data_IF_201396740057
#
_entry.id   IF_201396740057
#
_cell.length_a   1.000
_cell.length_b   1.000
_cell.length_c   1.000
_cell.angle_alpha   90.00
_cell.angle_beta   90.00
_cell.angle_gamma   90.00
#
_symmetry.space_group_name_H-M   'P 1'
#
loop_
_entity.id
_entity.type
_entity.pdbx_description
1 polymer ?
#
# COMPACT_ATOMS: atom_id res chain seq x y z
N UNK A 1 -34.67 27.27 -29.28
CA UNK A 1 -34.69 25.91 -30.24
C UNK A 1 -34.65 27.42 -31.58
N UNK A 2 -34.15 26.95 -32.77
CA UNK A 2 -33.81 27.84 -33.67
C UNK A 2 -35.00 27.91 -34.88
N UNK A 3 -34.86 29.36 -35.55
CA UNK A 3 -36.18 29.84 -36.61
C UNK A 3 -36.18 29.02 -38.09
N UNK A 4 -35.24 28.88 -38.19
CA UNK A 4 -34.84 28.52 -39.46
C UNK A 4 -34.99 27.32 -40.56
N UNK A 5 -35.28 26.19 -39.08
CA UNK A 5 -35.64 24.73 -40.01
C UNK A 5 -37.23 24.66 -40.53
N UNK A 6 -37.22 24.85 -41.86
CA UNK A 6 -38.28 24.93 -42.96
C UNK A 6 -38.15 23.91 -43.94
N UNK A 7 -39.27 22.89 -43.96
CA UNK A 7 -38.98 21.87 -44.91
C UNK A 7 -39.57 21.79 -46.40
N UNK A 8 -38.82 22.40 -47.29
CA UNK A 8 -39.41 22.70 -48.50
C UNK A 8 -38.14 22.70 -49.73
N UNK A 9 -38.02 22.00 -50.07
CA UNK A 9 -37.38 22.47 -51.57
C UNK A 9 -36.06 23.06 -51.77
N UNK A 10 -35.21 22.10 -52.16
CA UNK A 10 -34.11 22.39 -53.49
C UNK A 10 -32.90 22.75 -53.35
N UNK A 11 -32.13 21.97 -54.08
CA UNK A 11 -30.70 21.74 -54.54
C UNK A 11 -29.97 23.35 -54.00
N UNK A 12 -28.46 23.15 -53.85
CA UNK A 12 -27.41 23.96 -54.04
C UNK A 12 -26.44 23.40 -54.95
N UNK A 13 -25.62 23.70 -55.60
CA UNK A 13 -25.00 22.62 -56.69
C UNK A 13 -22.91 23.22 -56.21
N UNK A 14 -22.33 22.00 -57.12
CA UNK A 14 -20.97 21.98 -57.52
C UNK A 14 -20.22 22.78 -57.66
N UNK A 15 -18.78 22.70 -56.77
CA UNK A 15 -17.73 23.08 -57.53
C UNK A 15 -16.59 21.82 -57.04
N UNK A 16 -16.26 21.02 -58.11
CA UNK A 16 -14.77 20.15 -58.07
C UNK A 16 -13.81 21.12 -59.01
N UNK A 17 -12.56 21.13 -59.07
CA UNK A 17 -11.85 19.36 -59.28
C UNK A 17 -10.19 19.23 -58.92
N UNK A 18 -9.81 18.13 -58.91
CA UNK A 18 -8.47 17.97 -59.55
C UNK A 18 -7.02 17.89 -58.93
N UNK A 19 -6.47 17.09 -58.89
CA UNK A 19 -5.25 16.83 -58.76
C UNK A 19 -3.64 18.04 -58.20
N UNK A 20 -2.96 17.23 -57.43
CA UNK A 20 -1.63 17.23 -57.43
C UNK A 20 -1.15 17.02 -55.83
N UNK A 21 -0.22 15.85 -55.65
CA UNK A 21 0.69 15.33 -56.22
C UNK A 21 1.88 16.01 -55.37
N UNK A 22 2.79 14.28 -54.85
CA UNK A 22 3.99 14.92 -55.09
C UNK A 22 4.67 15.11 -53.14
N UNK A 23 4.95 13.91 -52.73
CA UNK A 23 6.13 13.45 -51.46
C UNK A 23 6.80 14.16 -50.43
N UNK A 24 6.68 13.65 -49.29
CA UNK A 24 8.40 13.26 -48.83
C UNK A 24 7.60 12.74 -47.11
N UNK A 25 7.91 11.82 -46.90
CA UNK A 25 8.77 11.01 -45.80
C UNK A 25 8.63 12.04 -44.81
N UNK A 26 7.80 11.58 -43.43
CA UNK A 26 8.90 11.27 -42.03
C UNK A 26 8.39 9.98 -41.09
N UNK A 27 9.46 8.98 -41.61
CA UNK A 27 9.23 7.93 -40.63
C UNK A 27 9.30 8.09 -39.58
N UNK A 28 8.37 7.41 -38.81
CA UNK A 28 9.10 7.70 -37.03
C UNK A 28 9.71 6.54 -36.71
N UNK A 29 10.77 6.77 -36.70
CA UNK A 29 11.61 5.94 -36.07
C UNK A 29 11.31 6.43 -34.51
N UNK A 30 10.82 5.20 -34.33
CA UNK A 30 9.56 4.73 -32.68
C UNK A 30 9.29 3.25 -32.86
N UNK A 31 9.51 2.56 -33.89
CA UNK A 31 9.32 0.68 -33.25
C UNK A 31 9.94 0.01 -32.74
N UNK A 32 10.97 0.57 -31.84
CA UNK A 32 11.40 0.33 -30.57
C UNK A 32 11.87 0.89 -28.99
N UNK A 33 9.94 1.79 -29.27
CA UNK A 33 10.10 1.70 -27.47
C UNK A 33 8.94 1.02 -26.73
N UNK A 34 9.15 0.19 -26.10
CA UNK A 34 8.03 -0.15 -25.28
C UNK A 34 7.00 -1.09 -25.52
N UNK A 35 7.15 -1.69 -25.96
CA UNK A 35 6.42 -3.47 -25.90
C UNK A 35 7.00 -4.72 -25.04
N UNK A 36 7.22 -4.19 -23.45
CA UNK A 36 7.97 -4.61 -22.12
C UNK A 36 6.90 -5.14 -21.79
N UNK A 37 6.44 -6.23 -22.04
CA UNK A 37 5.44 -7.23 -21.26
C UNK A 37 5.41 -6.83 -19.68
N UNK A 38 4.35 -6.10 -19.39
CA UNK A 38 4.46 -5.75 -18.09
C UNK A 38 3.58 -7.15 -16.86
N UNK A 39 3.37 -8.01 -17.58
CA UNK A 39 2.92 -9.48 -17.51
C UNK A 39 4.13 -10.50 -16.89
N UNK A 40 5.17 -10.53 -16.85
CA UNK A 40 6.64 -11.38 -16.41
C UNK A 40 6.50 -11.44 -15.12
N UNK A 41 6.12 -10.01 -14.80
CA UNK A 41 6.80 -10.03 -13.15
C UNK A 41 5.66 -10.08 -12.03
N UNK A 42 4.46 -9.74 -12.28
CA UNK A 42 2.98 -10.22 -11.66
C UNK A 42 2.78 -11.82 -11.08
N UNK A 43 3.02 -12.75 -11.91
CA UNK A 43 2.94 -13.98 -11.25
C UNK A 43 3.58 -14.24 -10.12
N UNK A 44 5.39 -14.29 -9.77
CA UNK A 44 6.04 -14.62 -8.46
C UNK A 44 5.47 -13.94 -7.88
N UNK A 45 4.83 -12.74 -7.44
CA UNK A 45 4.57 -11.21 -6.51
C UNK A 45 3.45 -12.07 -5.73
N UNK A 46 2.49 -13.18 -6.69
CA UNK A 46 1.20 -13.44 -6.22
C UNK A 46 1.51 -14.55 -5.93
N UNK A 47 2.32 -15.67 -5.86
CA UNK A 47 2.46 -16.54 -5.98
C UNK A 47 3.03 -16.54 -4.49
N UNK A 48 4.18 -15.53 -4.25
CA UNK A 48 4.87 -15.41 -2.29
C UNK A 48 3.68 -14.86 -1.91
N UNK A 49 3.29 -14.47 -2.00
CA UNK A 49 1.88 -13.56 -1.43
C UNK A 49 0.97 -14.65 -1.07
N UNK A 50 0.09 -15.41 -2.15
CA UNK A 50 -0.46 -16.38 -1.39
C UNK A 50 0.33 -17.44 -0.12
N UNK A 51 1.55 -18.15 -0.87
CA UNK A 51 1.96 -18.78 0.00
C UNK A 51 2.09 -18.04 1.28
N UNK A 52 2.55 -17.01 1.70
CA UNK A 52 2.60 -16.02 3.00
C UNK A 52 1.36 -15.80 3.63
N UNK A 53 0.12 -16.26 3.19
CA UNK A 53 -0.80 -15.52 4.04
C UNK A 53 -1.75 -16.93 4.11
N UNK A 54 -1.22 -18.28 3.37
CA UNK A 54 -1.15 -19.60 3.92
C UNK A 54 -0.42 -20.16 5.47
N UNK A 55 0.87 -19.35 5.36
CA UNK A 55 1.79 -19.81 6.78
C UNK A 55 0.92 -19.17 7.81
N UNK A 56 0.78 -17.54 7.54
CA UNK A 56 -0.26 -16.88 8.46
C UNK A 56 -1.65 -17.30 8.94
N UNK A 57 -1.85 -18.72 8.53
CA UNK A 57 -3.25 -19.28 9.02
C UNK A 57 -4.29 -18.63 8.17
N UNK A 58 -4.16 -18.27 6.87
CA UNK A 58 -5.28 -17.52 6.22
C UNK A 58 -5.36 -15.74 5.88
N UNK A 59 -5.79 -15.62 5.00
CA UNK A 59 -6.59 -14.26 4.89
C UNK A 59 -7.96 -13.88 5.56
N UNK A 60 -7.95 -13.21 6.47
CA UNK A 60 -8.69 -12.19 7.25
C UNK A 60 -8.86 -11.52 7.38
N UNK A 61 -10.34 -10.86 8.00
CA UNK A 61 -10.15 -9.17 8.63
C UNK A 61 -9.12 -8.85 9.99
N UNK A 62 -9.16 -9.82 10.88
CA UNK A 62 -7.56 -9.52 11.92
C UNK A 62 -6.22 -9.26 11.06
N UNK A 63 -6.13 -10.31 10.52
CA UNK A 63 -5.04 -10.21 9.96
C UNK A 63 -4.97 -9.34 9.03
N UNK A 64 -5.47 -8.93 8.02
CA UNK A 64 -6.10 -7.49 7.38
C UNK A 64 -5.42 -6.64 8.02
N UNK A 65 -5.98 -6.06 9.20
CA UNK A 65 -6.20 -4.90 10.15
C UNK A 65 -4.43 -5.13 10.37
N UNK A 66 -3.87 -6.08 10.79
CA UNK A 66 -2.69 -5.73 11.54
C UNK A 66 -1.51 -5.62 10.33
N UNK A 67 -1.96 -5.93 9.07
CA UNK A 67 -0.76 -5.68 7.90
C UNK A 67 -1.09 -4.34 7.44
N UNK A 68 -2.65 -3.85 7.69
CA UNK A 68 -2.82 -2.06 7.62
C UNK A 68 -2.57 -1.22 8.80
N UNK A 69 -1.94 -1.81 10.12
CA UNK A 69 -1.93 -0.55 10.65
C UNK A 69 0.01 -0.53 11.43
N UNK A 70 0.58 -1.87 10.68
CA UNK A 70 2.11 -2.13 10.20
C UNK A 70 2.59 -1.22 9.50
N UNK A 71 1.92 -0.77 8.12
CA UNK A 71 2.01 -0.19 7.21
C UNK A 71 1.58 1.37 7.71
N UNK A 72 0.63 1.53 8.35
CA UNK A 72 0.41 2.82 8.73
C UNK A 72 1.50 3.62 9.76
N UNK A 73 1.72 2.50 10.71
CA UNK A 73 2.95 2.74 11.76
C UNK A 73 4.25 3.08 10.71
N UNK A 74 4.49 2.19 9.98
CA UNK A 74 5.52 2.77 9.62
C UNK A 74 5.69 4.01 8.18
N UNK A 75 4.73 4.17 7.65
CA UNK A 75 4.39 5.33 7.08
C UNK A 75 4.81 6.60 8.19
N UNK A 76 3.89 6.77 9.65
CA UNK A 76 3.85 7.80 10.49
C UNK A 76 5.19 7.94 11.19
N UNK A 77 6.14 6.80 11.01
CA UNK A 77 7.42 6.85 11.80
C UNK A 77 8.17 7.21 10.47
N UNK A 78 8.27 6.97 9.71
CA UNK A 78 8.62 7.87 7.94
C UNK A 78 8.43 9.36 8.50
N UNK A 79 6.99 9.88 8.15
CA UNK A 79 6.92 11.22 8.52
C UNK A 79 7.59 11.95 9.57
N UNK A 80 7.35 11.18 10.63
CA UNK A 80 8.13 11.47 11.96
C UNK A 80 9.65 12.07 11.74
N UNK A 81 10.55 10.68 11.11
CA UNK A 81 11.62 11.20 11.00
C UNK A 81 12.09 12.01 10.44
N UNK A 82 11.30 12.23 8.92
CA UNK A 82 11.61 13.28 7.96
C UNK A 82 11.67 14.46 8.90
N UNK A 83 10.43 14.87 9.87
CA UNK A 83 10.49 16.35 10.30
C UNK A 83 11.13 16.67 11.19
N UNK A 84 11.82 15.59 11.76
CA UNK A 84 12.72 15.26 13.05
C UNK A 84 14.21 15.71 11.99
N UNK A 85 14.52 15.84 10.72
CA UNK A 85 15.56 15.64 9.96
C UNK A 85 16.77 14.51 10.21
N UNK A 86 16.44 13.69 11.18
CA UNK A 86 17.11 12.71 11.73
C UNK A 86 17.11 11.11 10.92
N UNK A 87 16.73 11.34 9.80
CA UNK A 87 16.86 10.18 8.80
C UNK A 87 18.14 9.07 8.93
N UNK A 88 17.76 7.98 9.68
CA UNK A 88 19.34 7.17 9.73
C UNK A 88 18.74 5.95 8.69
N UNK A 89 19.45 5.22 7.66
CA UNK A 89 19.09 4.38 6.84
C UNK A 89 19.22 3.00 7.81
N UNK A 90 20.22 2.88 9.04
CA UNK A 90 20.40 1.57 10.23
C UNK A 90 18.91 1.92 11.15
N UNK A 91 18.29 2.71 11.11
CA UNK A 91 16.94 2.98 11.74
C UNK A 91 15.90 2.55 11.00
N UNK A 92 16.52 2.72 9.81
CA UNK A 92 14.94 2.22 8.77
C UNK A 92 14.95 1.13 8.45
N UNK A 93 16.26 0.57 8.40
CA UNK A 93 16.37 -0.91 7.97
C UNK A 93 16.31 -1.89 9.45
N UNK A 94 16.42 -1.36 10.93
CA UNK A 94 15.62 -2.04 12.31
C UNK A 94 14.58 -1.95 12.37
N UNK A 95 13.57 -1.01 11.59
CA UNK A 95 12.09 -1.05 12.45
C UNK A 95 11.18 -2.13 11.18
N UNK A 96 12.26 -2.18 10.08
CA UNK A 96 11.29 -3.01 8.96
C UNK A 96 11.71 -4.28 9.46
N UNK A 97 13.17 -4.83 10.14
CA UNK A 97 13.43 -6.12 10.84
C UNK A 97 12.34 -6.15 11.72
N UNK A 98 12.17 -5.56 12.53
CA UNK A 98 11.00 -5.60 14.14
C UNK A 98 9.84 -5.69 13.54
N UNK A 99 9.40 -5.32 12.81
CA UNK A 99 7.74 -5.52 12.03
C UNK A 99 7.79 -6.91 11.00
N UNK A 100 8.86 -7.09 10.67
CA UNK A 100 9.24 -8.99 10.16
C UNK A 100 8.70 -9.91 11.19
N UNK A 101 8.94 -9.73 11.84
CA UNK A 101 9.55 -10.68 13.72
C UNK A 101 7.96 -10.87 13.97
N UNK A 102 7.34 -9.71 13.71
CA UNK A 102 5.16 -10.12 13.94
C UNK A 102 4.87 -10.85 13.43
N UNK A 103 5.34 -11.21 11.77
CA UNK A 103 4.68 -12.36 11.02
C UNK A 103 5.13 -13.57 11.25
N UNK A 104 6.76 -13.77 11.67
CA UNK A 104 6.94 -14.92 11.98
C UNK A 104 6.44 -15.19 13.75
N UNK A 105 6.15 -14.51 14.68
CA UNK A 105 5.44 -14.89 15.63
C UNK A 105 3.71 -14.93 15.68
N UNK A 106 3.35 -14.38 14.57
CA UNK A 106 2.09 -15.27 14.20
C UNK A 106 2.02 -16.67 13.92
N UNK A 107 3.17 -16.65 12.46
CA UNK A 107 3.21 -18.08 12.13
C UNK A 107 3.21 -19.11 13.32
N UNK A 108 4.09 -18.72 14.12
CA UNK A 108 4.55 -19.53 14.96
C UNK A 108 3.46 -19.75 15.69
N UNK A 109 2.17 -18.55 16.39
CA UNK A 109 0.84 -18.84 16.77
C UNK A 109 -0.02 -19.82 16.38
N UNK A 110 -0.15 -20.33 14.51
CA UNK A 110 -0.93 -20.96 13.67
C UNK A 110 0.12 -22.09 13.84
N UNK A 111 1.09 -22.29 13.59
CA UNK A 111 1.94 -24.34 13.93
C UNK A 111 0.93 -24.77 15.54
N UNK A 112 1.38 -23.94 16.62
CA UNK A 112 1.13 -24.29 17.97
C UNK A 112 -0.62 -24.38 17.74
N UNK A 113 -1.10 -23.48 17.37
CA UNK A 113 -2.84 -24.02 17.30
C UNK A 113 -3.06 -24.91 16.77
N UNK A 114 -2.52 -25.39 15.86
CA UNK A 114 -3.24 -26.67 15.24
C UNK A 114 -2.55 -27.80 16.10
N UNK A 115 -1.62 -27.89 17.03
CA UNK A 115 -1.05 -28.78 17.26
C UNK A 115 -1.90 -28.78 19.04
N UNK A 116 -2.44 -28.31 19.39
CA UNK A 116 -2.55 -28.15 20.72
C UNK A 116 -4.79 -28.33 20.73
N UNK A 117 -5.04 -28.37 19.25
CA UNK A 117 -6.90 -28.39 18.65
C UNK A 117 -7.15 -27.01 19.38
N UNK A 118 -8.20 -26.42 18.44
CA UNK A 118 -8.59 -25.13 18.20
C UNK A 118 -9.74 -24.51 19.76
N UNK A 119 -9.15 -25.62 20.69
CA UNK A 119 -9.53 -25.08 22.26
C UNK A 119 -8.98 -23.37 22.16
N UNK A 120 -8.25 -22.66 21.97
CA UNK A 120 -7.85 -22.19 22.49
C UNK A 120 -7.28 -20.81 20.73
N UNK A 121 -7.97 -19.90 21.09
CA UNK A 121 -7.70 -18.88 19.32
C UNK A 121 -6.44 -17.91 19.89
N UNK A 122 -5.72 -18.79 19.47
CA UNK A 122 -4.06 -18.72 20.16
C UNK A 122 -3.62 -17.42 18.82
N UNK A 123 -3.84 -17.62 17.56
CA UNK A 123 -3.44 -16.88 16.38
C UNK A 123 -4.45 -15.52 16.38
N UNK A 124 -5.40 -15.73 16.93
CA UNK A 124 -6.57 -14.25 17.19
C UNK A 124 -5.89 -13.04 18.25
N UNK A 125 -4.99 -14.28 19.22
CA UNK A 125 -4.84 -13.31 20.49
C UNK A 125 -3.42 -12.98 20.02
N UNK A 126 -2.46 -13.15 19.52
CA UNK A 126 -1.37 -13.03 18.93
C UNK A 126 -1.68 -12.21 18.33
N UNK A 127 -2.56 -11.90 16.61
CA UNK A 127 -2.55 -10.65 16.18
C UNK A 127 -3.28 -9.29 16.87
N UNK A 128 -4.16 -9.73 17.72
CA UNK A 128 -4.86 -8.71 18.91
C UNK A 128 -3.82 -7.88 19.19
N UNK A 129 -2.80 -8.58 19.93
CA UNK A 129 -1.65 -8.17 20.88
C UNK A 129 -0.45 -6.87 20.03
N UNK A 130 0.16 -7.58 18.74
CA UNK A 130 0.22 -7.13 17.85
C UNK A 130 0.10 -5.91 17.19
N UNK A 131 -1.48 -5.95 16.68
CA UNK A 131 -2.21 -4.41 16.65
C UNK A 131 -2.18 -3.83 17.80
N UNK A 132 -2.35 -4.28 18.49
CA UNK A 132 -2.75 -3.20 19.59
C UNK A 132 -1.36 -2.64 19.42
N UNK A 133 0.07 -3.02 19.96
CA UNK A 133 1.31 -2.64 19.94
C UNK A 133 1.76 -1.77 18.91
N UNK A 134 1.18 -2.23 17.01
CA UNK A 134 1.71 -0.72 16.13
C UNK A 134 0.78 0.01 16.07
N UNK A 135 -0.74 -0.16 16.81
CA UNK A 135 -1.41 1.16 17.46
C UNK A 135 -0.68 2.06 18.41
N UNK A 136 -0.04 1.50 19.13
CA UNK A 136 0.65 2.32 20.59
C UNK A 136 1.48 3.50 19.67
N UNK A 137 2.31 2.37 18.62
CA UNK A 137 3.55 2.70 17.79
C UNK A 137 2.91 4.26 16.81
N UNK A 138 2.14 3.82 16.09
CA UNK A 138 0.98 4.97 15.06
C UNK A 138 0.09 5.84 16.22
N UNK A 139 0.00 5.79 16.98
CA UNK A 139 -0.31 7.06 18.21
C UNK A 139 0.69 7.99 18.79
N UNK A 140 1.68 6.86 18.89
CA UNK A 140 3.16 7.78 19.44
C UNK A 140 3.64 8.80 18.48
N UNK A 141 3.37 8.30 17.15
CA UNK A 141 4.16 8.95 16.21
C UNK A 141 3.12 10.05 15.84
N UNK A 142 1.33 10.07 15.81
CA UNK A 142 0.83 11.04 15.51
C UNK A 142 0.82 12.31 16.72
N UNK A 143 1.21 11.74 17.71
CA UNK A 143 1.27 12.27 19.05
C UNK A 143 2.28 14.27 18.93
N UNK A 144 3.59 13.87 18.12
CA UNK A 144 3.76 15.06 17.48
C UNK A 144 3.76 15.71 16.63
N UNK A 145 2.45 15.42 16.14
CA UNK A 145 1.18 16.33 15.05
C UNK A 145 0.33 16.66 15.46
N UNK A 146 -0.43 15.64 16.17
CA UNK A 146 -2.19 16.31 17.03
C UNK A 146 -1.65 16.47 18.13
N UNK A 147 -2.93 17.10 18.60
CA UNK A 147 -3.36 17.63 19.70
C UNK A 147 -3.98 16.35 20.77
N UNK A 148 -2.72 15.43 21.13
CA UNK A 148 -2.93 14.21 21.92
C UNK A 148 -3.06 15.26 23.67
N UNK A 149 -3.70 14.30 24.54
CA UNK A 149 -3.97 14.79 25.94
C UNK A 149 -2.60 14.65 26.82
N UNK A 150 -2.15 14.70 27.78
CA UNK A 150 -0.70 15.07 28.06
C UNK A 150 -0.36 13.64 28.85
N UNK A 151 -1.70 13.55 29.48
CA UNK A 151 -1.66 11.67 30.62
C UNK A 151 -1.51 11.01 29.40
N UNK A 152 -1.94 10.79 28.04
CA UNK A 152 -1.78 9.93 27.33
C UNK A 152 -0.80 9.75 26.74
N UNK A 153 0.34 11.30 26.46
CA UNK A 153 1.38 10.83 25.44
C UNK A 153 2.60 10.67 26.83
N UNK A 154 2.30 11.12 28.47
CA UNK A 154 2.99 10.57 29.46
C UNK A 154 3.40 9.22 29.17
N UNK A 155 2.00 8.31 29.25
CA UNK A 155 2.37 6.68 29.15
C UNK A 155 2.76 6.26 28.34
N UNK A 156 2.49 7.18 26.64
CA UNK A 156 3.03 6.47 25.79
C UNK A 156 4.98 6.66 25.58
N UNK A 157 5.02 7.39 26.60
CA UNK A 157 6.57 8.18 26.61
C UNK A 157 7.37 7.28 27.49
N UNK A 158 6.45 6.56 28.35
CA UNK A 158 7.06 5.45 29.45
C UNK A 158 7.36 3.91 29.26
N UNK A 159 6.29 4.07 28.03
CA UNK A 159 6.40 2.52 27.15
C UNK A 159 7.55 2.13 26.67
N UNK A 160 7.86 3.48 25.74
CA UNK A 160 9.38 3.48 25.02
C UNK A 160 10.41 3.31 26.05
N UNK A 161 10.32 4.38 27.01
CA UNK A 161 11.59 4.49 27.68
C UNK A 161 11.83 2.89 28.09
N UNK A 162 11.32 1.91 28.58
CA UNK A 162 11.42 0.87 28.87
C UNK A 162 11.52 -0.25 27.61
N UNK A 163 11.88 0.28 26.32
CA UNK A 163 12.36 -0.37 24.88
C UNK A 163 13.78 -0.38 24.26
N UNK A 164 14.39 0.84 25.30
CA UNK A 164 15.51 1.81 24.78
C UNK A 164 16.46 1.33 25.96
N UNK A 165 16.04 0.37 27.10
CA UNK A 165 17.22 -0.18 27.85
C UNK A 165 17.54 -1.33 27.89
#
# INVERSE_FOLDING_TARGET
MPWWYNKSDGAAPAALPFFSGYLLQKRPIGGLVMSLSSHSLAFPISALGEAVAKALGGWDPLLAALVTFVLLDSLSGLIRAAAQKKFSLKSAVLGILKKGMIFIVVTASCTLEAILGETLALREVVLLFFLSNEGLSLLENASAFLPIPEKLREVLLQLRQKEDQ
#
